data_IF_968065436321
#
_entry.id   IF_968065436321
#
_cell.length_a   1.000
_cell.length_b   1.000
_cell.length_c   1.000
_cell.angle_alpha   90.00
_cell.angle_beta   90.00
_cell.angle_gamma   90.00
#
_symmetry.space_group_name_H-M   'P 1'
#
loop_
_entity.id
_entity.type
_entity.pdbx_description
1 polymer ?
#
# COMPACT_ATOMS: atom_id res chain seq x y z
N UNK A 1 14.64 12.92 -15.55
CA UNK A 1 13.18 12.38 -16.54
C UNK A 1 13.22 12.03 -18.01
N UNK A 2 13.22 12.57 -19.22
CA UNK A 2 13.65 12.80 -20.62
C UNK A 2 13.86 10.90 -20.98
N UNK A 3 15.36 10.40 -20.42
CA UNK A 3 16.39 9.40 -20.06
C UNK A 3 15.39 8.44 -19.17
N UNK A 4 14.53 8.59 -18.39
CA UNK A 4 14.17 7.51 -17.62
C UNK A 4 12.38 7.04 -18.68
N UNK A 5 11.64 8.36 -19.23
CA UNK A 5 10.39 7.77 -20.05
C UNK A 5 11.29 7.46 -21.12
N UNK A 6 12.52 7.06 -21.89
CA UNK A 6 12.90 7.23 -22.95
C UNK A 6 13.50 5.05 -23.14
N UNK A 7 13.16 4.88 -21.93
CA UNK A 7 13.88 3.41 -21.83
C UNK A 7 12.59 2.13 -21.83
N UNK A 8 11.43 2.93 -21.60
CA UNK A 8 10.12 2.01 -21.79
C UNK A 8 9.36 2.25 -22.84
N UNK A 9 10.10 3.34 -23.84
CA UNK A 9 9.52 3.50 -25.23
C UNK A 9 10.34 2.15 -26.05
N UNK A 10 11.58 2.71 -25.52
CA UNK A 10 12.92 1.20 -26.25
C UNK A 10 12.33 0.04 -26.29
N UNK A 11 11.42 -0.37 -24.68
CA UNK A 11 11.21 -1.47 -24.76
C UNK A 11 10.23 -1.81 -25.81
N UNK A 12 8.74 -0.99 -25.93
CA UNK A 12 8.13 -1.11 -26.86
C UNK A 12 8.79 -1.25 -28.13
N UNK A 13 9.81 -0.44 -28.78
CA UNK A 13 10.26 -0.82 -29.90
C UNK A 13 10.88 -2.36 -30.18
N UNK A 14 11.11 -2.82 -29.47
CA UNK A 14 12.45 -4.17 -29.00
C UNK A 14 11.35 -5.38 -29.14
N UNK A 15 9.63 -5.27 -28.74
CA UNK A 15 9.29 -5.79 -28.08
C UNK A 15 8.59 -7.06 -29.72
N UNK A 16 8.76 -6.60 -30.87
CA UNK A 16 8.79 -7.27 -31.97
C UNK A 16 9.88 -7.55 -31.97
N UNK A 17 11.24 -7.79 -31.59
CA UNK A 17 12.35 -8.21 -32.01
C UNK A 17 12.80 -9.42 -31.09
N UNK A 18 12.04 -9.93 -29.77
CA UNK A 18 11.20 -10.88 -28.79
C UNK A 18 12.65 -10.61 -27.72
N UNK A 19 12.26 -11.69 -26.53
CA UNK A 19 12.70 -10.42 -25.03
C UNK A 19 13.94 -10.92 -24.54
N UNK A 20 15.09 -11.17 -25.83
CA UNK A 20 16.51 -11.25 -25.52
C UNK A 20 17.27 -10.23 -26.02
N UNK A 21 16.08 -9.55 -26.94
CA UNK A 21 16.87 -7.89 -27.42
C UNK A 21 16.38 -7.15 -26.52
N UNK A 22 15.17 -7.59 -26.03
CA UNK A 22 15.08 -6.03 -24.67
C UNK A 22 15.28 -6.69 -23.38
N UNK A 23 15.71 -8.01 -22.87
CA UNK A 23 16.96 -7.94 -21.86
C UNK A 23 18.33 -7.36 -21.57
N UNK A 24 18.78 -7.45 -23.26
CA UNK A 24 20.10 -7.09 -23.46
C UNK A 24 20.08 -5.29 -23.35
N UNK A 25 19.01 -4.61 -23.74
CA UNK A 25 18.95 -3.14 -23.16
C UNK A 25 18.62 -3.10 -22.02
N UNK A 26 17.83 -3.29 -21.08
CA UNK A 26 17.36 -3.70 -20.07
C UNK A 26 18.43 -3.52 -19.16
N UNK A 27 19.33 -4.33 -19.14
CA UNK A 27 20.75 -4.88 -18.83
C UNK A 27 21.61 -3.58 -18.66
N UNK A 28 21.63 -3.23 -19.40
CA UNK A 28 22.69 -1.63 -19.15
C UNK A 28 21.98 -0.65 -19.13
N UNK A 29 20.71 -0.46 -19.09
CA UNK A 29 19.80 0.52 -18.61
C UNK A 29 19.63 0.00 -17.06
N UNK A 30 19.76 -0.70 -17.23
CA UNK A 30 19.62 -0.87 -15.55
C UNK A 30 20.99 -0.54 -14.66
N UNK A 31 21.65 -0.76 -15.31
CA UNK A 31 23.49 -0.26 -14.70
C UNK A 31 22.83 1.42 -14.41
N UNK A 32 22.72 2.24 -15.22
CA UNK A 32 22.54 3.61 -15.37
C UNK A 32 21.66 4.15 -14.10
N UNK A 33 20.76 3.43 -14.60
CA UNK A 33 19.51 3.58 -13.37
C UNK A 33 19.70 3.34 -11.81
N UNK A 34 20.40 2.25 -11.67
CA UNK A 34 20.89 2.38 -10.16
C UNK A 34 21.99 2.86 -9.60
N UNK A 35 22.58 3.28 -10.57
CA UNK A 35 24.07 4.25 -10.16
C UNK A 35 23.14 5.71 -10.03
N UNK A 36 22.66 6.17 -11.06
CA UNK A 36 21.75 7.68 -10.97
C UNK A 36 20.85 7.85 -9.48
N UNK A 37 20.09 6.80 -9.41
CA UNK A 37 18.99 6.54 -8.33
C UNK A 37 20.39 6.71 -6.55
N UNK A 38 21.49 6.13 -6.59
CA UNK A 38 22.07 5.97 -5.89
C UNK A 38 23.19 7.51 -5.55
N UNK A 39 23.37 8.32 -6.46
CA UNK A 39 24.17 9.40 -6.73
C UNK A 39 23.85 10.84 -6.71
N UNK A 40 22.49 10.73 -7.34
CA UNK A 40 21.28 12.38 -8.13
C UNK A 40 21.20 12.72 -6.39
N UNK A 41 21.66 13.71 -6.57
CA UNK A 41 21.10 14.30 -5.26
C UNK A 41 19.68 15.21 -5.02
N UNK A 42 19.53 15.06 -6.45
CA UNK A 42 17.92 16.13 -6.80
C UNK A 42 16.58 15.01 -6.65
N UNK A 43 15.78 15.71 -5.17
CA UNK A 43 14.59 14.63 -5.04
C UNK A 43 13.75 14.67 -5.79
N UNK A 44 12.90 15.38 -6.64
CA UNK A 44 12.21 15.88 -7.17
C UNK A 44 12.46 15.03 -8.60
N UNK A 45 13.63 14.06 -8.95
CA UNK A 45 13.45 13.38 -10.19
C UNK A 45 13.65 11.91 -9.56
N UNK A 46 13.45 11.40 -7.95
CA UNK A 46 13.43 10.22 -7.67
C UNK A 46 11.66 9.40 -8.58
N UNK A 47 10.89 10.04 -7.92
CA UNK A 47 9.32 9.17 -8.39
C UNK A 47 9.76 8.80 -10.15
N UNK A 48 10.45 10.11 -10.52
CA UNK A 48 10.49 9.51 -12.09
C UNK A 48 11.24 8.09 -12.56
N UNK A 49 12.16 8.05 -11.38
CA UNK A 49 13.13 7.18 -11.77
C UNK A 49 12.25 5.56 -11.45
N UNK A 50 11.80 5.71 -10.31
CA UNK A 50 10.79 4.52 -9.77
C UNK A 50 9.53 4.43 -10.89
N UNK A 51 9.45 5.39 -11.47
CA UNK A 51 8.04 5.20 -12.53
C UNK A 51 9.18 4.27 -13.73
N UNK A 52 9.40 4.81 -14.11
CA UNK A 52 10.44 4.02 -15.38
C UNK A 52 11.29 2.65 -15.14
N UNK A 53 11.60 2.51 -13.74
CA UNK A 53 11.41 1.24 -13.21
C UNK A 53 9.96 0.47 -13.34
N UNK A 54 8.98 0.42 -13.06
CA UNK A 54 8.01 0.24 -13.12
C UNK A 54 7.66 -0.11 -14.29
N UNK A 55 7.54 1.08 -14.96
CA UNK A 55 6.89 0.74 -16.58
C UNK A 55 8.00 -0.63 -17.26
N UNK A 56 9.19 -0.44 -16.90
CA UNK A 56 9.97 -2.05 -17.85
C UNK A 56 9.61 -3.07 -17.06
N UNK A 57 9.36 -2.89 -15.57
CA UNK A 57 8.89 -4.21 -15.31
C UNK A 57 7.38 -5.10 -15.69
N UNK A 58 6.97 -3.68 -15.97
CA UNK A 58 5.46 -4.40 -16.65
C UNK A 58 5.37 -4.88 -18.37
N UNK A 59 6.25 -4.19 -18.90
CA UNK A 59 7.02 -4.79 -20.56
C UNK A 59 7.77 -5.65 -20.47
N UNK A 60 8.38 -6.01 -19.30
CA UNK A 60 9.28 -7.28 -19.46
C UNK A 60 8.61 -8.24 -18.65
N UNK A 61 7.97 -8.47 -18.35
CA UNK A 61 6.77 -9.44 -17.86
C UNK A 61 7.35 -10.12 -16.93
N UNK A 62 7.00 -11.51 -16.43
CA UNK A 62 7.80 -12.56 -15.67
C UNK A 62 9.46 -13.23 -16.49
N UNK A 63 9.35 -12.20 -17.70
CA UNK A 63 10.87 -12.51 -18.29
C UNK A 63 11.84 -11.54 -17.15
N UNK A 64 11.25 -10.78 -16.67
CA UNK A 64 12.31 -9.89 -16.00
C UNK A 64 13.28 -11.12 -15.20
N UNK A 65 12.68 -12.24 -14.75
CA UNK A 65 13.77 -12.82 -14.30
C UNK A 65 15.56 -12.98 -14.47
N UNK A 66 15.46 -13.10 -15.76
CA UNK A 66 16.81 -13.45 -16.29
C UNK A 66 17.71 -12.30 -15.65
N UNK A 67 17.95 -10.88 -15.80
CA UNK A 67 18.51 -9.74 -15.54
C UNK A 67 18.05 -10.01 -13.67
N UNK A 68 17.05 -10.50 -13.19
CA UNK A 68 16.66 -10.30 -11.68
C UNK A 68 17.15 -11.45 -11.11
N UNK A 69 17.92 -12.64 -11.38
CA UNK A 69 17.88 -13.50 -10.91
C UNK A 69 19.41 -13.66 -9.52
N UNK A 70 20.43 -12.59 -10.62
CA UNK A 70 21.63 -12.37 -8.49
C UNK A 70 20.94 -10.99 -8.42
N UNK A 71 20.23 -10.43 -9.06
CA UNK A 71 19.45 -9.07 -8.64
C UNK A 71 19.16 -9.07 -6.80
N UNK A 72 20.01 -8.30 -6.59
CA UNK A 72 20.11 -8.18 -5.03
C UNK A 72 18.87 -7.54 -4.54
N UNK A 73 17.38 -7.14 -5.05
CA UNK A 73 16.54 -6.65 -4.89
C UNK A 73 16.52 -6.10 -3.23
N UNK A 74 16.81 -7.11 -2.56
CA UNK A 74 16.78 -6.64 -0.70
C UNK A 74 17.58 -5.64 -0.80
N UNK A 75 18.70 -5.70 -1.19
CA UNK A 75 19.68 -4.71 -0.98
C UNK A 75 19.48 -3.38 -1.35
N UNK A 76 18.76 -3.64 -2.44
CA UNK A 76 18.67 -2.17 -3.04
C UNK A 76 17.26 -1.54 -2.75
N UNK A 77 16.52 -2.66 -2.42
CA UNK A 77 15.10 -2.27 -2.05
C UNK A 77 15.83 -1.62 -0.64
N UNK A 78 16.36 -2.33 0.13
CA UNK A 78 17.17 -2.17 1.59
C UNK A 78 17.64 -0.34 1.62
N UNK A 79 18.87 -0.28 0.35
CA UNK A 79 19.43 1.02 -0.13
C UNK A 79 18.61 2.29 -0.38
N UNK A 80 17.39 2.04 -1.22
CA UNK A 80 15.98 2.72 -1.13
C UNK A 80 15.09 3.84 -0.23
N UNK A 81 15.10 2.13 -0.08
CA UNK A 81 13.72 2.14 1.66
C UNK A 81 14.50 2.84 2.74
N UNK A 82 16.01 2.52 2.92
CA UNK A 82 17.44 2.76 3.69
C UNK A 82 17.04 4.10 3.77
N UNK A 83 17.35 4.78 2.82
CA UNK A 83 17.74 6.33 1.78
C UNK A 83 16.77 6.88 2.27
N UNK A 84 15.11 6.19 2.12
CA UNK A 84 14.36 7.24 2.04
C UNK A 84 13.68 7.44 3.40
N UNK A 85 13.66 6.10 4.40
CA UNK A 85 13.26 6.48 5.36
C UNK A 85 14.04 6.61 6.54
N UNK A 86 15.55 6.59 5.91
CA UNK A 86 16.29 7.35 7.26
C UNK A 86 16.18 8.95 7.23
N UNK A 87 15.92 9.30 5.70
CA UNK A 87 16.23 10.75 5.36
C UNK A 87 14.48 11.09 5.39
N UNK A 88 13.30 10.42 5.51
CA UNK A 88 11.89 11.05 5.88
C UNK A 88 12.12 10.80 7.64
N UNK A 89 12.33 10.02 8.22
CA UNK A 89 12.86 9.75 9.76
C UNK A 89 13.50 11.01 10.36
N UNK A 90 14.85 11.30 9.74
CA UNK A 90 15.96 12.93 9.84
C UNK A 90 14.83 14.03 9.88
N UNK A 91 14.54 13.70 8.49
CA UNK A 91 13.41 15.40 8.28
C UNK A 91 12.28 15.55 9.38
N UNK A 92 11.70 14.43 9.70
CA UNK A 92 10.72 14.03 10.69
C UNK A 92 11.10 14.34 11.60
N UNK A 93 12.27 13.84 12.01
CA UNK A 93 13.14 13.88 13.48
C UNK A 93 13.27 15.86 13.29
N UNK A 94 13.74 16.44 12.58
CA UNK A 94 14.01 17.79 12.15
C UNK A 94 12.93 18.88 12.09
N UNK A 95 11.89 18.47 11.60
CA UNK A 95 10.38 19.26 11.77
C UNK A 95 9.90 18.74 13.07
N UNK A 96 10.10 17.89 13.94
CA UNK A 96 9.67 17.63 15.30
C UNK A 96 10.69 18.53 16.29
N UNK A 97 11.79 18.65 15.64
CA UNK A 97 12.38 19.83 16.51
C UNK A 97 11.96 21.14 16.55
N UNK A 98 12.02 21.39 14.84
CA UNK A 98 11.34 22.59 14.91
C UNK A 98 9.70 22.99 15.25
N UNK A 99 9.13 21.92 15.64
CA UNK A 99 7.69 22.23 16.29
C UNK A 99 7.69 22.31 17.66
N UNK A 100 9.38 22.22 18.06
CA UNK A 100 9.13 22.58 19.99
C UNK A 100 8.90 24.25 19.32
N UNK A 101 9.02 24.97 18.49
CA UNK A 101 8.80 26.15 18.64
C UNK A 101 7.85 27.42 17.82
N UNK A 102 6.94 26.58 17.04
CA UNK A 102 5.94 27.35 15.95
C UNK A 102 4.60 26.45 16.37
N UNK A 103 3.29 26.81 17.03
CA UNK A 103 1.97 26.32 16.87
C UNK A 103 1.33 26.61 15.70
N UNK A 104 2.01 27.96 15.20
CA UNK A 104 0.85 28.99 14.06
C UNK A 104 1.01 28.59 12.85
N UNK A 105 1.90 27.90 11.94
CA UNK A 105 2.46 27.95 10.55
C UNK A 105 1.71 26.17 10.33
N UNK A 106 1.18 25.56 11.37
CA UNK A 106 1.54 23.97 10.80
C UNK A 106 0.18 24.02 9.54
N UNK A 107 -0.82 24.55 9.00
CA UNK A 107 -1.87 24.15 8.73
C UNK A 107 -1.30 24.81 7.40
N UNK A 108 -0.78 25.58 6.93
CA UNK A 108 -0.30 26.15 5.75
C UNK A 108 0.81 25.20 5.07
N UNK A 109 1.90 24.53 5.66
CA UNK A 109 2.51 23.83 5.08
C UNK A 109 2.46 22.32 5.12
N UNK A 110 1.23 22.06 5.68
CA UNK A 110 0.62 20.76 5.19
C UNK A 110 0.49 20.11 3.72
N UNK A 111 0.26 21.41 2.84
CA UNK A 111 -0.16 21.77 1.62
C UNK A 111 1.08 21.81 0.68
N UNK A 112 2.29 22.09 1.42
CA UNK A 112 3.42 22.66 0.54
C UNK A 112 4.12 21.20 0.47
N UNK A 113 4.05 20.27 0.89
CA UNK A 113 4.50 18.58 1.19
C UNK A 113 4.71 17.84 -0.08
N UNK A 114 4.53 18.37 -1.44
CA UNK A 114 3.96 17.88 -2.58
C UNK A 114 5.28 17.02 -3.19
N UNK A 115 6.37 17.29 -2.31
CA UNK A 115 7.69 16.41 -3.29
C UNK A 115 8.29 15.01 -2.58
N UNK A 116 7.81 14.79 -1.07
CA UNK A 116 8.34 13.50 -0.79
C UNK A 116 7.50 12.73 -0.97
N UNK A 117 6.22 12.88 -0.62
CA UNK A 117 4.87 12.39 -0.54
C UNK A 117 4.84 11.52 -1.58
N UNK A 118 4.85 12.15 -2.79
CA UNK A 118 5.18 11.42 -3.94
C UNK A 118 5.88 10.30 -4.61
N UNK A 119 7.44 10.06 -3.85
CA UNK A 119 7.81 9.33 -3.45
C UNK A 119 7.48 8.08 -2.90
N UNK A 120 6.89 8.03 -1.73
CA UNK A 120 5.98 6.70 -1.02
C UNK A 120 5.29 6.01 -2.12
N UNK A 121 4.34 6.89 -2.69
CA UNK A 121 3.37 6.57 -3.68
C UNK A 121 4.00 5.55 -4.66
N UNK A 122 5.12 6.19 -4.97
CA UNK A 122 5.55 5.04 -6.14
C UNK A 122 6.24 4.31 -5.93
N UNK A 123 6.56 3.89 -4.61
CA UNK A 123 7.68 2.63 -4.25
C UNK A 123 6.22 1.38 -4.04
N UNK A 124 5.43 2.47 -3.27
CA UNK A 124 4.09 1.16 -3.15
C UNK A 124 3.03 0.91 -4.45
N UNK A 125 2.71 1.57 -5.28
CA UNK A 125 2.79 1.19 -6.92
C UNK A 125 3.68 0.11 -7.47
N UNK A 126 5.17 0.55 -7.35
CA UNK A 126 6.01 -0.34 -7.75
C UNK A 126 5.97 -1.75 -7.16
N UNK A 127 5.68 -1.90 -5.75
CA UNK A 127 5.99 -3.19 -4.93
C UNK A 127 4.71 -4.06 -5.55
N UNK A 128 3.23 -2.81 -5.60
CA UNK A 128 1.94 -3.93 -6.31
C UNK A 128 2.20 -4.63 -7.31
N UNK A 129 3.06 -3.56 -8.56
CA UNK A 129 3.69 -4.29 -10.31
C UNK A 129 4.31 -5.09 -10.16
N UNK A 130 5.31 -5.24 -9.16
CA UNK A 130 6.24 -6.36 -9.01
C UNK A 130 5.62 -7.77 -8.46
N UNK A 131 4.74 -7.72 -7.67
CA UNK A 131 3.67 -8.42 -7.56
C UNK A 131 3.18 -9.27 -8.06
N UNK A 132 2.14 -8.12 -9.07
CA UNK A 132 1.61 -8.93 -10.10
C UNK A 132 2.52 -9.79 -11.51
N UNK A 133 3.43 -8.71 -11.37
CA UNK A 133 4.63 -9.30 -12.71
C UNK A 133 4.99 -10.71 -12.11
N UNK A 134 5.80 -11.01 -10.59
CA UNK A 134 6.81 -12.12 -10.68
C UNK A 134 5.40 -12.98 -9.86
N UNK A 135 4.40 -12.59 -9.12
CA UNK A 135 3.52 -13.70 -8.25
C UNK A 135 4.89 -13.70 -6.63
N UNK A 136 4.33 -14.81 -6.07
CA UNK A 136 5.15 -15.38 -4.98
C UNK A 136 6.33 -14.90 -5.37
N UNK A 137 7.12 -15.27 -6.30
CA UNK A 137 8.72 -15.14 -6.83
C UNK A 137 9.37 -13.99 -6.20
N UNK A 138 8.31 -12.77 -6.15
CA UNK A 138 8.78 -11.42 -5.62
C UNK A 138 9.02 -11.63 -4.14
N UNK A 139 8.49 -12.70 -3.12
CA UNK A 139 8.78 -12.86 -1.81
C UNK A 139 9.98 -12.55 -1.30
N UNK A 140 10.84 -13.82 -2.24
CA UNK A 140 12.65 -13.94 -1.91
C UNK A 140 13.28 -12.38 -1.53
N UNK A 141 12.70 -11.27 -2.06
CA UNK A 141 12.87 -10.00 -2.44
C UNK A 141 12.42 -9.26 -1.46
N UNK A 142 11.69 -8.98 -0.80
CA UNK A 142 10.76 -8.38 0.05
C UNK A 142 10.37 -8.85 1.07
N UNK A 143 10.72 -9.90 1.29
CA UNK A 143 10.65 -10.38 3.14
C UNK A 143 11.57 -10.03 3.69
N UNK A 144 13.10 -9.80 3.36
CA UNK A 144 14.19 -9.18 4.09
C UNK A 144 13.46 -7.47 4.22
N UNK A 145 12.78 -7.05 3.59
CA UNK A 145 12.73 -5.57 3.65
C UNK A 145 11.44 -5.09 4.53
N UNK A 146 10.48 -6.50 4.70
CA UNK A 146 9.34 -5.92 5.39
C UNK A 146 9.31 -5.54 6.84
N UNK A 147 10.55 -5.70 7.57
CA UNK A 147 10.52 -4.91 8.85
C UNK A 147 10.89 -3.77 8.86
N UNK A 148 11.12 -3.07 7.49
CA UNK A 148 11.62 -1.46 7.30
C UNK A 148 10.22 -0.64 7.12
N UNK A 149 9.09 -1.36 7.12
CA UNK A 149 7.66 -0.40 6.61
C UNK A 149 6.74 -1.01 8.18
N UNK A 150 7.36 -1.16 9.18
CA UNK A 150 6.49 -1.24 10.50
C UNK A 150 7.42 0.14 11.26
N UNK A 151 8.46 0.95 11.08
CA UNK A 151 8.55 2.21 11.64
C UNK A 151 7.89 3.03 10.84
N UNK A 152 7.10 2.41 9.62
CA UNK A 152 6.45 3.93 8.90
C UNK A 152 4.94 3.92 9.20
N UNK A 153 4.70 2.77 10.22
CA UNK A 153 3.00 2.87 10.51
C UNK A 153 3.56 3.52 12.48
N UNK A 154 4.15 2.92 12.83
CA UNK A 154 4.65 3.17 14.42
C UNK A 154 5.10 5.16 14.60
N UNK A 155 5.87 4.95 13.66
CA UNK A 155 6.69 7.23 13.99
C UNK A 155 6.25 8.14 12.78
N UNK A 156 5.98 7.93 11.60
CA UNK A 156 4.97 8.63 10.77
C UNK A 156 3.69 9.55 11.06
N UNK A 157 3.45 10.38 10.21
CA UNK A 157 2.50 11.53 10.52
C UNK A 157 2.23 10.87 9.26
N UNK A 158 1.91 10.27 8.15
CA UNK A 158 1.17 9.49 7.71
C UNK A 158 1.56 8.51 7.23
N UNK A 159 0.87 7.24 8.31
CA UNK A 159 0.97 5.58 8.37
C UNK A 159 0.78 4.94 7.22
N UNK A 160 0.19 5.72 6.13
CA UNK A 160 -0.98 4.87 5.33
C UNK A 160 0.48 4.30 4.23
N UNK A 161 1.20 4.77 4.07
CA UNK A 161 2.46 4.06 3.68
C UNK A 161 3.08 2.56 4.00
N UNK A 162 2.89 2.09 4.97
CA UNK A 162 2.91 1.21 6.00
C UNK A 162 2.20 0.28 5.63
N UNK A 163 0.77 0.79 5.99
CA UNK A 163 -0.20 -0.22 5.60
C UNK A 163 -0.22 -0.48 4.44
N UNK A 164 -0.35 0.05 3.21
CA UNK A 164 -0.66 0.18 1.66
C UNK A 164 0.58 -1.25 1.26
N UNK A 165 1.89 -0.97 2.13
CA UNK A 165 2.56 -2.20 1.92
C UNK A 165 2.06 -3.36 2.74
N UNK A 166 1.63 -3.03 4.45
CA UNK A 166 0.85 -4.71 4.96
C UNK A 166 -0.39 -4.69 3.77
N UNK A 167 -1.41 -4.04 2.78
CA UNK A 167 -2.42 -4.65 1.64
C UNK A 167 -1.37 -5.29 0.70
N UNK A 168 -0.72 -4.84 0.08
CA UNK A 168 -0.29 -5.50 -0.81
C UNK A 168 0.68 -7.40 -0.47
N UNK A 169 1.04 -6.94 0.43
CA UNK A 169 1.10 -8.36 1.14
C UNK A 169 -0.17 -9.33 1.65
N UNK A 170 -0.76 -9.17 1.74
CA UNK A 170 -2.27 -9.51 1.97
C UNK A 170 -2.58 -10.05 0.63
N UNK A 171 -2.63 -9.20 -0.33
CA UNK A 171 -2.94 -9.72 -2.21
C UNK A 171 -2.39 -10.35 -2.34
N UNK A 172 -1.26 -10.56 -2.01
CA UNK A 172 0.01 -11.38 -2.85
C UNK A 172 0.29 -12.62 -2.68
N UNK A 173 0.99 -12.19 -0.77
CA UNK A 173 1.82 -13.23 -0.45
C UNK A 173 1.39 -13.54 1.04
N UNK A 174 -0.41 -13.98 1.36
CA UNK A 174 -0.40 -13.71 2.74
C UNK A 174 0.03 -14.79 3.31
N UNK A 175 0.37 -16.25 2.97
CA UNK A 175 1.33 -16.91 3.82
C UNK A 175 2.85 -16.02 4.40
N UNK A 176 3.13 -15.39 3.48
CA UNK A 176 4.31 -14.46 3.89
C UNK A 176 3.73 -13.55 5.27
N UNK A 177 2.88 -12.94 5.52
CA UNK A 177 2.40 -11.91 6.06
C UNK A 177 2.73 -12.41 7.68
N UNK A 178 2.11 -13.97 7.22
CA UNK A 178 1.37 -14.76 8.79
C UNK A 178 2.71 -14.90 9.94
N UNK A 179 3.97 -14.98 9.52
CA UNK A 179 5.20 -14.93 10.58
C UNK A 179 4.94 -13.59 11.46
N UNK A 180 4.57 -12.69 10.81
CA UNK A 180 5.01 -11.19 11.96
C UNK A 180 3.27 -10.72 11.97
N UNK A 181 2.09 -11.54 12.15
CA UNK A 181 0.95 -11.24 12.37
C UNK A 181 0.65 -10.41 13.25
N UNK A 182 1.45 -10.89 14.46
CA UNK A 182 1.28 -10.23 15.60
C UNK A 182 1.28 -8.43 15.55
N UNK A 183 2.37 -8.81 15.36
CA UNK A 183 2.80 -7.32 15.03
C UNK A 183 1.97 -6.21 13.90
N UNK A 184 1.74 -7.02 12.64
CA UNK A 184 1.24 -6.59 12.21
C UNK A 184 -0.13 -5.84 12.60
N UNK A 185 -0.93 -6.92 13.39
CA UNK A 185 -2.13 -6.42 14.27
C UNK A 185 -2.15 -5.26 15.06
N UNK A 186 -1.26 -5.31 15.74
CA UNK A 186 -0.74 -4.68 16.97
C UNK A 186 -0.36 -2.94 16.59
N UNK A 187 0.04 -2.87 15.41
CA UNK A 187 0.20 -1.96 14.84
C UNK A 187 -1.40 -1.11 13.88
N UNK A 188 -2.46 -1.69 13.20
CA UNK A 188 -3.60 -1.84 12.21
C UNK A 188 -4.32 -1.32 13.53
N UNK A 189 -4.73 -1.77 14.32
CA UNK A 189 -5.84 -1.70 15.46
C UNK A 189 -6.00 -0.13 15.97
N UNK A 190 -4.98 0.15 16.25
CA UNK A 190 -4.75 1.42 16.91
C UNK A 190 -4.99 2.58 15.63
N UNK A 191 -4.91 2.06 14.19
CA UNK A 191 -5.53 3.06 13.33
C UNK A 191 -6.73 3.21 12.70
N UNK A 192 -7.44 2.06 13.04
CA UNK A 192 -8.96 2.12 13.19
C UNK A 192 -9.50 3.60 13.96
N UNK A 193 -9.14 4.29 14.74
CA UNK A 193 -9.49 5.29 15.66
C UNK A 193 -8.13 6.04 15.72
N UNK A 194 -7.39 6.46 14.91
CA UNK A 194 -6.28 7.61 13.75
C UNK A 194 -7.27 8.75 13.88
N UNK A 195 -6.60 9.45 14.67
CA UNK A 195 -7.20 11.45 14.11
C UNK A 195 -7.37 11.61 12.40
N UNK A 196 -5.91 11.31 11.95
CA UNK A 196 -5.91 11.12 10.34
C UNK A 196 -7.10 9.96 9.27
N UNK A 197 -7.78 10.54 8.54
CA UNK A 197 -8.56 9.85 8.26
C UNK A 197 -8.06 8.73 7.38
N UNK A 198 -6.90 9.58 6.54
CA UNK A 198 -6.38 8.54 5.87
C UNK A 198 -5.98 7.01 6.16
N UNK A 199 -5.25 7.12 7.64
CA UNK A 199 -5.12 6.08 8.59
C UNK A 199 -5.92 5.09 8.47
N UNK A 200 -7.23 5.94 8.98
CA UNK A 200 -8.08 4.74 9.02
C UNK A 200 -9.20 4.07 8.37
N UNK A 201 -9.00 4.85 6.73
CA UNK A 201 -8.97 4.38 5.27
C UNK A 201 -8.24 3.50 5.03
N UNK A 202 -6.82 3.14 5.79
CA UNK A 202 -6.08 2.19 5.15
C UNK A 202 -6.57 1.07 5.77
N UNK A 203 -6.53 1.08 7.31
CA UNK A 203 -6.39 0.24 8.23
C UNK A 203 -7.94 -0.51 8.02
N UNK A 204 -8.92 -0.37 7.64
CA UNK A 204 -10.12 -0.71 7.46
C UNK A 204 -10.14 -1.85 6.58
N UNK A 205 -9.75 -0.90 5.30
CA UNK A 205 -9.31 -1.70 3.74
C UNK A 205 -8.66 -3.33 4.39
N UNK A 206 -7.35 -3.07 4.76
CA UNK A 206 -7.02 -4.26 5.24
C UNK A 206 -7.35 -4.87 6.00
N UNK A 207 -8.39 -4.85 7.41
CA UNK A 207 -8.95 -6.05 7.65
C UNK A 207 -9.84 -6.61 6.98
N UNK A 208 -11.00 -5.39 5.89
CA UNK A 208 -11.38 -6.41 4.75
C UNK A 208 -10.76 -7.37 3.85
N UNK A 209 -9.39 -7.32 3.93
CA UNK A 209 -8.38 -8.11 3.03
C UNK A 209 -8.40 -9.57 4.12
N UNK A 210 -7.74 -9.29 5.19
CA UNK A 210 -7.77 -10.34 6.38
C UNK A 210 -8.81 -11.27 5.97
N UNK A 211 -10.55 -10.95 6.30
CA UNK A 211 -11.65 -11.70 5.63
C UNK A 211 -11.74 -12.22 4.87
N UNK A 212 -11.33 -12.13 3.87
CA UNK A 212 -10.91 -12.61 2.66
C UNK A 212 -10.01 -14.05 2.33
N UNK A 213 -9.15 -13.89 3.69
CA UNK A 213 -7.62 -15.02 3.63
C UNK A 213 -8.66 -16.08 3.58
N UNK A 214 -7.67 -17.61 3.40
CA UNK A 214 -7.90 -18.44 3.45
C UNK A 214 -7.88 -19.39 5.20
N UNK A 215 -6.90 -18.36 5.52
CA UNK A 215 -6.27 -18.45 7.19
C UNK A 215 -7.08 -18.46 8.37
N UNK A 216 -8.10 -19.28 9.04
CA UNK A 216 -8.78 -19.30 10.38
C UNK A 216 -8.13 -17.68 10.89
N UNK A 217 -7.10 -18.03 11.28
CA UNK A 217 -6.86 -17.11 12.28
C UNK A 217 -6.58 -15.47 11.02
N UNK A 218 -6.44 -15.35 10.62
CA UNK A 218 -6.77 -13.90 9.67
C UNK A 218 -8.35 -13.40 9.87
N UNK A 219 -9.03 -14.94 9.21
CA UNK A 219 -10.38 -14.59 9.44
C UNK A 219 -10.84 -14.09 10.88
N UNK A 220 -10.43 -14.66 11.84
CA UNK A 220 -10.39 -14.10 13.81
C UNK A 220 -10.04 -12.75 14.22
N UNK A 221 -8.79 -12.29 13.39
CA UNK A 221 -8.95 -10.61 13.13
C UNK A 221 -9.35 -10.00 12.78
N UNK A 222 -10.03 -10.20 11.64
CA UNK A 222 -11.07 -9.47 11.11
C UNK A 222 -12.03 -9.64 11.81
N UNK A 223 -13.11 -10.55 12.59
CA UNK A 223 -13.86 -10.38 13.00
C UNK A 223 -13.50 -9.56 14.66
N UNK A 224 -12.44 -9.79 15.16
CA UNK A 224 -11.98 -8.95 16.24
C UNK A 224 -12.33 -7.11 15.81
N UNK A 225 -11.81 -6.65 15.04
CA UNK A 225 -11.75 -5.32 14.27
C UNK A 225 -13.57 -4.48 13.74
N UNK A 226 -14.73 -5.49 14.07
CA UNK A 226 -15.84 -5.24 13.80
C UNK A 226 -16.42 -4.44 14.96
N UNK A 227 -16.21 -4.16 15.99
CA UNK A 227 -16.61 -3.00 16.78
C UNK A 227 -16.09 -1.93 16.36
N UNK A 228 -14.60 -1.60 16.10
CA UNK A 228 -14.43 -0.83 15.61
C UNK A 228 -14.88 0.19 13.97
N UNK A 229 -14.57 -0.88 13.45
CA UNK A 229 -15.38 -0.88 11.99
C UNK A 229 -16.63 0.17 12.24
N UNK A 230 -17.58 -0.55 12.99
CA UNK A 230 -18.88 -0.05 13.44
C UNK A 230 -19.35 1.22 13.82
N UNK A 231 -17.72 1.49 15.08
CA UNK A 231 -17.72 2.29 15.30
C UNK A 231 -17.37 3.45 14.69
N UNK A 232 -16.49 3.18 13.60
CA UNK A 232 -16.52 4.63 12.35
C UNK A 232 -17.34 4.77 12.01
N UNK A 233 -18.52 4.17 11.74
CA UNK A 233 -19.56 3.62 10.68
C UNK A 233 -20.48 4.64 11.58
N UNK A 234 -21.05 4.66 13.01
CA UNK A 234 -21.82 5.44 13.69
C UNK A 234 -21.26 6.84 14.22
N UNK A 235 -19.93 7.32 13.79
CA UNK A 235 -19.35 8.36 14.21
C UNK A 235 -20.10 9.62 13.95
N UNK A 236 -20.36 10.68 14.74
CA UNK A 236 -21.58 11.89 14.31
C UNK A 236 -21.08 12.51 12.89
N UNK A 237 -19.75 12.72 12.15
CA UNK A 237 -19.04 13.18 11.12
C UNK A 237 -19.23 12.09 10.11
N UNK A 238 -19.37 10.92 10.40
CA UNK A 238 -18.73 9.85 9.40
C UNK A 238 -19.43 10.14 7.82
N UNK A 239 -19.89 10.85 7.78
CA UNK A 239 -20.88 11.00 6.55
C UNK A 239 -20.25 12.72 5.95
N UNK A 240 -19.43 13.18 6.80
CA UNK A 240 -18.80 14.03 6.14
C UNK A 240 -17.05 14.16 5.70
N UNK A 241 -16.47 15.22 5.27
CA UNK A 241 -15.27 15.61 4.74
C UNK A 241 -14.56 15.86 5.95
N UNK A 242 -13.13 15.31 6.77
CA UNK A 242 -12.56 14.20 5.59
C UNK A 242 -12.54 12.43 5.97
N UNK A 243 -14.05 12.83 6.90
CA UNK A 243 -14.50 11.09 7.39
C UNK A 243 -14.98 10.32 6.41
N UNK A 244 -15.87 10.92 5.68
CA UNK A 244 -16.48 10.32 4.39
C UNK A 244 -15.98 8.70 3.72
N UNK A 245 -14.85 8.99 3.53
CA UNK A 245 -14.09 7.92 2.40
C UNK A 245 -13.66 6.78 3.85
N UNK A 246 -13.26 7.08 4.56
CA UNK A 246 -12.75 6.14 6.04
C UNK A 246 -14.11 5.06 6.01
N UNK A 247 -15.15 6.31 6.69
CA UNK A 247 -16.16 5.29 6.64
C UNK A 247 -16.96 4.54 5.60
N UNK A 248 -16.67 4.65 4.17
CA UNK A 248 -17.20 3.48 3.26
C UNK A 248 -15.62 2.67 2.93
N UNK A 249 -14.88 2.68 3.40
CA UNK A 249 -14.00 1.67 3.62
C UNK A 249 -14.01 0.68 4.59
N UNK A 250 -14.87 1.11 6.01
CA UNK A 250 -15.57 0.81 7.03
C UNK A 250 -16.74 0.27 6.47
N UNK A 251 -17.46 0.32 6.24
CA UNK A 251 -18.51 -0.59 5.51
C UNK A 251 -18.24 -1.22 4.62
N UNK A 252 -17.73 -1.53 3.35
CA UNK A 252 -16.95 -2.36 2.94
C UNK A 252 -15.99 -3.32 3.79
N UNK A 253 -15.60 -2.93 4.30
CA UNK A 253 -14.87 -4.11 5.82
C UNK A 253 -15.42 -4.74 6.34
N UNK A 254 -16.75 -4.26 6.91
CA UNK A 254 -17.84 -5.21 7.78
C UNK A 254 -18.15 -5.89 6.47
N UNK A 255 -18.58 -5.47 5.35
CA UNK A 255 -19.33 -6.17 4.23
C UNK A 255 -18.41 -7.66 3.74
N UNK A 256 -17.34 -7.02 3.53
CA UNK A 256 -16.10 -8.64 3.36
C UNK A 256 -16.16 -9.98 4.66
N UNK A 257 -16.22 -8.99 5.71
CA UNK A 257 -16.52 -9.69 7.04
C UNK A 257 -17.29 -10.70 7.14
N UNK A 258 -18.55 -10.16 6.77
CA UNK A 258 -20.08 -10.93 7.06
C UNK A 258 -20.03 -12.10 5.90
N UNK A 259 -19.37 -11.48 4.79
CA UNK A 259 -19.41 -12.62 3.56
C UNK A 259 -18.52 -13.71 3.84
N UNK A 260 -17.56 -13.64 4.50
CA UNK A 260 -16.55 -14.57 4.50
C UNK A 260 -15.94 -14.99 5.64
N UNK A 261 -16.55 -14.69 7.15
CA UNK A 261 -16.86 -14.88 8.47
C UNK A 261 -17.62 -14.82 9.27
N UNK A 262 -19.11 -14.72 8.25
CA UNK A 262 -20.59 -14.67 8.92
C UNK A 262 -21.11 -15.72 9.76
N UNK A 263 -20.48 -16.99 9.84
CA UNK A 263 -20.19 -18.09 10.46
C UNK A 263 -20.02 -18.09 11.61
N UNK A 264 -19.25 -17.07 11.81
CA UNK A 264 -18.20 -16.70 13.49
C UNK A 264 -19.44 -16.20 14.24
N UNK A 265 -20.28 -14.97 13.31
CA UNK A 265 -20.25 -13.58 13.91
C UNK A 265 -22.11 -13.18 14.27
N UNK A 266 -22.85 -14.36 13.43
CA UNK A 266 -23.94 -14.35 12.97
C UNK A 266 -24.42 -13.60 12.35
N UNK A 267 -24.18 -14.10 10.38
CA UNK A 267 -24.79 -13.34 9.35
C UNK A 267 -25.79 -12.65 9.57
N UNK A 268 -26.83 -12.85 10.12
CA UNK A 268 -28.43 -11.99 10.24
C UNK A 268 -27.98 -10.94 10.88
N UNK A 269 -27.73 -10.73 12.02
CA UNK A 269 -27.35 -9.75 12.64
C UNK A 269 -26.47 -8.53 12.25
N UNK A 270 -25.43 -9.29 12.04
CA UNK A 270 -24.52 -8.08 11.34
C UNK A 270 -25.27 -7.41 9.97
N UNK A 271 -25.53 -8.12 8.78
CA UNK A 271 -26.29 -7.85 7.81
C UNK A 271 -27.61 -6.85 7.80
N UNK A 272 -28.02 -6.77 9.29
CA UNK A 272 -29.15 -5.89 9.23
C UNK A 272 -28.71 -4.69 10.13
N UNK A 273 -27.69 -4.99 10.43
CA UNK A 273 -26.27 -3.74 10.86
C UNK A 273 -25.55 -2.83 9.61
N UNK A 274 -24.91 -3.58 8.90
CA UNK A 274 -24.76 -3.47 6.96
C UNK A 274 -25.62 -2.64 6.34
N UNK A 275 -26.71 -3.12 6.49
CA UNK A 275 -27.74 -2.58 5.16
C UNK A 275 -27.88 -1.10 5.96
N UNK A 276 -28.00 -0.56 7.38
CA UNK A 276 -28.26 0.94 7.75
C UNK A 276 -27.10 1.89 7.68
N UNK A 277 -25.70 1.36 7.59
CA UNK A 277 -24.57 1.64 7.01
C UNK A 277 -24.52 2.19 5.67
N UNK A 278 -25.92 1.57 5.01
CA UNK A 278 -25.46 1.94 3.45
C UNK A 278 -26.02 3.22 3.10
N UNK A 279 -26.01 4.12 2.09
CA UNK A 279 -25.46 3.61 1.29
C UNK A 279 -23.69 3.81 0.94
N UNK A 280 -22.77 3.61 0.25
CA UNK A 280 -21.46 3.63 0.24
C UNK A 280 -21.29 5.44 -1.17
N UNK A 281 -20.99 6.20 -0.60
CA UNK A 281 -20.92 7.56 -1.39
C UNK A 281 -19.76 8.09 -2.17
N UNK A 282 -18.64 7.70 -1.92
CA UNK A 282 -17.67 8.54 -2.30
C UNK A 282 -16.72 7.30 -2.94
N UNK A 283 -16.27 6.40 -2.62
CA UNK A 283 -15.38 5.30 -3.19
C UNK A 283 -16.07 4.09 -3.78
N UNK A 284 -16.00 4.67 -5.21
CA UNK A 284 -16.72 3.84 -6.08
C UNK A 284 -16.07 2.26 -5.85
N UNK A 285 -15.11 1.86 -5.85
CA UNK A 285 -14.18 0.37 -5.67
C UNK A 285 -15.03 -0.60 -4.60
N UNK A 286 -14.49 0.28 -3.61
CA UNK A 286 -15.42 -0.20 -2.58
C UNK A 286 -17.18 -0.35 -2.98
N UNK A 287 -17.62 0.69 -3.46
CA UNK A 287 -19.50 0.16 -3.65
C UNK A 287 -19.63 -0.46 -4.85
N UNK A 288 -18.71 -0.89 -5.41
CA UNK A 288 -18.92 -2.39 -6.53
C UNK A 288 -18.63 -3.51 -5.49
N UNK A 289 -18.00 -3.73 -4.57
CA UNK A 289 -17.74 -4.84 -3.41
C UNK A 289 -18.84 -5.14 -3.08
N UNK A 290 -19.28 -3.80 -1.99
CA UNK A 290 -20.32 -3.98 -1.28
C UNK A 290 -21.67 -4.30 -2.02
N UNK A 291 -22.14 -3.57 -3.09
CA UNK A 291 -23.26 -3.94 -3.61
C UNK A 291 -23.38 -5.14 -4.72
N UNK A 292 -22.19 -5.66 -5.30
CA UNK A 292 -21.91 -7.23 -5.61
C UNK A 292 -22.29 -8.24 -4.88
N UNK A 293 -22.28 -7.93 -3.39
CA UNK A 293 -22.42 -9.07 -2.50
C UNK A 293 -23.72 -8.70 -2.22
N UNK A 294 -24.94 -7.59 -2.12
CA UNK A 294 -26.07 -7.21 -2.07
C UNK A 294 -26.54 -7.94 -3.31
N UNK A 295 -26.50 -8.03 -4.07
CA UNK A 295 -27.27 -8.25 -5.31
C UNK A 295 -27.19 -10.15 -5.28
N UNK A 296 -25.71 -10.49 -4.99
CA UNK A 296 -25.44 -11.63 -4.42
C UNK A 296 -26.51 -12.10 -3.73
N UNK A 297 -27.46 -11.43 -2.86
CA UNK A 297 -28.08 -12.13 -1.21
C UNK A 297 -29.24 -12.06 -1.78
N UNK A 298 -29.95 -11.03 -2.81
CA UNK A 298 -31.59 -11.11 -3.17
C UNK A 298 -31.68 -11.97 -4.27
N UNK A 299 -30.65 -12.74 -4.85
CA UNK A 299 -31.00 -13.75 -6.12
C UNK A 299 -30.54 -14.88 -5.46
#
# INVERSE_FOLDING_TARGET
QAAAAALSAVLSILQPKGIEAMRVVWKEYWKTLKRLIKEDPRRDVTPDYIIAVDNCTVKLGKEVRVPFKNFHIDKYLRIFIKGITVDEMNEIGVMIMEKMEEETRMMEQLTGRGENIGVLDKIAELVVSLFKTMGTSFCQYIIPAMSLFFPLIDSSVDKSWGVHFISALFRFAPDVSFPVHQQIVQLLFPLLHDEISQNRTSAAHVFGLMAHNNRPEWKMLAVQSLESLCEMCCHTDARTAPYNFATDNAISSICKIVQNCGQFIGREKMMSKLLLFLPIREDREEGVIVYSFIADLIE
#
